data_IF_828339578082
#
_entry.id   IF_828339578082
#
_cell.length_a   1.000
_cell.length_b   1.000
_cell.length_c   1.000
_cell.angle_alpha   90.00
_cell.angle_beta   90.00
_cell.angle_gamma   90.00
#
_symmetry.space_group_name_H-M   'P 1'
#
loop_
_entity.id
_entity.type
_entity.pdbx_description
1 polymer ?
#
# COMPACT_ATOMS: atom_id res chain seq x y z
N UNK A 1 14.67 -7.65 -28.23
CA UNK A 1 13.64 -8.50 -27.00
C UNK A 1 13.01 -7.47 -25.99
N UNK A 2 12.09 -6.93 -25.75
CA UNK A 2 12.10 -7.01 -24.57
C UNK A 2 12.65 -7.37 -23.39
N UNK A 3 13.40 -6.88 -22.13
CA UNK A 3 13.25 -7.99 -20.81
C UNK A 3 12.13 -8.62 -20.16
N UNK A 4 11.47 -9.95 -20.67
CA UNK A 4 11.11 -10.65 -19.94
C UNK A 4 11.19 -10.58 -17.90
N UNK A 5 11.36 -8.98 -17.41
CA UNK A 5 11.55 -8.95 -15.98
C UNK A 5 10.07 -9.49 -15.41
N UNK A 6 10.12 -10.91 -15.38
CA UNK A 6 9.12 -11.47 -14.67
C UNK A 6 9.26 -10.99 -12.87
N UNK A 7 7.92 -10.68 -12.41
CA UNK A 7 7.99 -9.95 -11.16
C UNK A 7 8.60 -10.88 -10.21
N UNK A 8 9.62 -11.02 -9.84
CA UNK A 8 10.54 -11.42 -9.08
C UNK A 8 10.26 -10.77 -7.97
N UNK A 9 9.30 -12.48 -6.92
CA UNK A 9 9.27 -12.03 -5.59
C UNK A 9 10.27 -12.03 -4.59
N UNK A 10 9.86 -10.99 -3.68
CA UNK A 10 11.40 -10.51 -2.73
C UNK A 10 11.23 -10.26 -1.27
N UNK A 11 11.32 -10.77 0.09
CA UNK A 11 11.29 -10.70 0.93
C UNK A 11 12.01 -8.96 1.43
N UNK A 12 10.79 -8.48 1.82
CA UNK A 12 10.70 -6.75 1.82
C UNK A 12 10.41 -6.40 3.14
N UNK A 13 11.02 -5.42 3.65
CA UNK A 13 10.84 -4.67 4.80
C UNK A 13 10.50 -3.21 4.00
N UNK A 14 9.70 -3.00 2.87
CA UNK A 14 9.21 -2.02 2.44
C UNK A 14 8.54 -2.33 1.43
N UNK A 15 7.41 -1.38 1.03
CA UNK A 15 6.47 -1.55 -0.26
C UNK A 15 5.90 -0.43 -0.92
N UNK A 16 6.83 -0.04 -1.93
CA UNK A 16 5.49 1.04 -2.55
C UNK A 16 4.19 0.48 -2.62
N UNK A 17 3.20 1.19 -2.43
CA UNK A 17 1.83 0.51 -3.37
C UNK A 17 0.99 1.71 -3.79
N UNK A 18 0.05 1.12 -5.14
CA UNK A 18 -0.94 2.27 -5.09
C UNK A 18 -2.06 1.88 -4.89
N UNK A 19 -2.51 2.25 -3.93
CA UNK A 19 -4.06 2.31 -2.59
C UNK A 19 -5.00 2.75 -3.17
N UNK A 20 -6.55 2.42 -3.18
CA UNK A 20 -7.59 2.82 -3.82
C UNK A 20 -8.39 2.32 -2.00
N UNK A 21 -9.31 3.64 -1.56
CA UNK A 21 -10.23 3.28 -0.55
C UNK A 21 -11.25 2.40 -0.90
N UNK A 22 -11.76 1.60 -0.38
CA UNK A 22 -12.71 0.51 -0.41
C UNK A 22 -14.14 0.94 -0.80
N UNK A 23 -14.35 1.79 0.43
CA UNK A 23 -15.38 2.49 0.81
C UNK A 23 -15.30 4.47 0.03
N UNK A 24 -15.55 4.57 -1.34
CA UNK A 24 -15.52 6.00 -1.67
C UNK A 24 -15.91 6.91 -0.66
N UNK A 25 -17.16 6.82 0.12
CA UNK A 25 -17.58 8.10 1.26
C UNK A 25 -16.82 7.75 2.40
N UNK A 26 -15.68 7.06 2.63
CA UNK A 26 -14.99 7.48 3.29
C UNK A 26 -13.45 7.63 3.09
N UNK A 27 -13.23 8.35 1.95
CA UNK A 27 -11.81 8.56 1.16
C UNK A 27 -11.32 10.02 2.01
N UNK A 28 -11.91 10.57 2.40
CA UNK A 28 -11.40 12.34 2.98
C UNK A 28 -11.06 11.52 4.72
N UNK A 29 -11.54 10.78 5.24
CA UNK A 29 -11.03 10.03 6.65
C UNK A 29 -9.96 9.21 6.52
N UNK A 30 -10.16 8.51 5.33
CA UNK A 30 -8.59 7.48 5.02
C UNK A 30 -7.65 8.64 4.76
N UNK A 31 -8.00 9.49 3.94
CA UNK A 31 -6.78 10.25 3.31
C UNK A 31 -6.12 11.18 4.76
N UNK A 32 -7.12 11.42 5.67
CA UNK A 32 -6.93 12.43 7.15
C UNK A 32 -5.74 11.45 8.15
N UNK A 33 -6.24 10.06 8.22
CA UNK A 33 -5.71 9.26 8.97
C UNK A 33 -4.42 8.60 8.16
N UNK A 34 -4.20 8.58 6.91
CA UNK A 34 -3.19 7.91 6.27
C UNK A 34 -1.72 9.09 5.96
N UNK A 35 -1.76 9.33 7.29
CA UNK A 35 -0.44 9.68 6.98
C UNK A 35 1.14 9.20 7.31
N UNK A 36 2.00 10.18 7.26
CA UNK A 36 3.25 9.89 7.84
C UNK A 36 3.16 9.75 9.23
N UNK A 37 3.71 8.13 9.74
CA UNK A 37 4.15 7.51 11.16
C UNK A 37 2.50 6.94 11.18
N UNK A 38 1.18 7.20 10.98
CA UNK A 38 0.37 6.33 10.98
C UNK A 38 0.73 4.53 11.19
N UNK A 39 0.12 3.91 11.66
CA UNK A 39 -0.02 2.71 11.93
C UNK A 39 -1.24 1.84 11.20
N UNK A 40 -0.71 0.80 9.95
CA UNK A 40 -1.88 0.39 9.75
C UNK A 40 -1.89 -1.39 9.67
N UNK A 41 -2.65 -2.08 9.84
CA UNK A 41 -2.80 -3.72 9.24
C UNK A 41 -2.79 -3.58 7.84
N UNK A 42 -1.87 -4.26 7.46
CA UNK A 42 -1.32 -4.91 5.84
C UNK A 42 -1.61 -6.22 6.15
N UNK A 43 -2.86 -7.14 5.09
CA UNK A 43 -3.00 -8.38 4.72
C UNK A 43 -2.30 -8.80 3.49
N UNK A 44 -1.42 -9.34 3.18
CA UNK A 44 -0.22 -9.68 2.19
C UNK A 44 -0.50 -11.30 1.92
N UNK A 45 -1.30 -11.33 0.88
CA UNK A 45 -1.71 -13.05 0.77
C UNK A 45 -2.07 -13.84 2.39
N UNK A 46 -1.02 -14.81 3.03
CA UNK A 46 -1.58 -15.34 4.30
C UNK A 46 -0.70 -14.37 5.59
N UNK A 47 0.04 -13.57 4.99
CA UNK A 47 0.78 -12.30 6.22
C UNK A 47 0.00 -11.23 6.53
N UNK A 48 -0.47 -11.26 7.95
CA UNK A 48 -1.05 -10.56 8.95
C UNK A 48 0.08 -9.29 9.29
N UNK A 49 0.56 -8.15 8.81
CA UNK A 49 1.70 -7.69 9.22
C UNK A 49 1.66 -5.90 9.72
N UNK A 50 1.64 -5.55 10.89
CA UNK A 50 1.70 -4.09 11.21
C UNK A 50 2.55 -3.51 9.99
N UNK A 51 1.93 -2.18 9.68
CA UNK A 51 2.70 -1.34 9.01
C UNK A 51 2.82 -0.14 9.48
N UNK A 52 3.59 0.83 9.15
CA UNK A 52 4.06 2.20 9.16
C UNK A 52 4.20 2.91 8.22
N UNK A 53 3.18 3.94 7.79
CA UNK A 53 3.08 4.86 6.81
C UNK A 53 4.44 5.78 6.42
N UNK A 54 5.29 5.18 5.59
CA UNK A 54 6.72 6.28 5.43
C UNK A 54 6.31 7.41 5.11
N UNK A 55 5.69 7.77 3.74
CA UNK A 55 5.52 8.68 2.83
C UNK A 55 4.22 7.93 2.22
N UNK A 56 3.68 9.61 2.19
CA UNK A 56 2.80 9.23 0.99
C UNK A 56 3.31 10.11 -0.57
N UNK A 57 2.96 9.77 -1.47
CA UNK A 57 3.30 10.04 -3.07
C UNK A 57 1.65 10.11 -3.88
N UNK A 58 1.61 11.99 -3.72
CA UNK A 58 0.41 12.61 -4.53
C UNK A 58 0.81 11.95 -5.83
N UNK A 59 0.13 11.34 -6.82
CA UNK A 59 -0.16 10.92 -8.21
C UNK A 59 -0.06 11.89 -9.56
N UNK A 60 0.64 13.21 -8.96
CA UNK A 60 0.26 14.36 -10.10
C UNK A 60 -0.58 15.00 -11.05
N UNK A 61 -1.05 14.08 -11.31
CA UNK A 61 -2.40 14.69 -12.73
C UNK A 61 -3.57 13.97 -12.11
N UNK A 62 -3.11 12.56 -11.37
CA UNK A 62 -4.00 12.09 -10.68
C UNK A 62 -5.12 12.44 -8.99
N UNK A 63 -6.04 12.40 -9.19
CA UNK A 63 -6.61 12.72 -8.07
C UNK A 63 -6.28 11.42 -6.87
N UNK A 64 -5.99 11.89 -5.58
CA UNK A 64 -5.73 10.89 -4.18
C UNK A 64 -7.28 10.99 -3.85
N UNK A 65 -8.03 11.21 -4.38
CA UNK A 65 -9.73 10.44 -4.24
C UNK A 65 -10.05 9.39 -5.45
N UNK A 66 -9.12 8.97 -6.05
CA UNK A 66 -8.96 8.25 -6.79
C UNK A 66 -8.21 6.88 -6.40
N UNK A 67 -7.08 7.34 -6.41
CA UNK A 67 -5.87 6.31 -6.12
C UNK A 67 -4.53 6.99 -5.18
N UNK A 68 -4.21 7.18 -4.17
CA UNK A 68 -2.61 7.48 -3.88
C UNK A 68 -1.67 6.08 -3.58
N UNK A 69 -0.28 6.80 -3.72
CA UNK A 69 0.62 5.90 -3.71
C UNK A 69 1.15 6.24 -2.11
N UNK A 70 1.69 5.16 -1.34
CA UNK A 70 1.91 4.97 -0.26
C UNK A 70 3.22 3.94 0.18
N UNK A 71 4.27 4.29 0.72
CA UNK A 71 5.29 3.68 1.19
C UNK A 71 4.89 3.51 2.34
N UNK A 72 5.07 1.91 2.45
CA UNK A 72 4.82 1.40 4.19
C UNK A 72 6.10 0.72 4.27
N UNK A 73 6.54 0.54 6.14
CA UNK A 73 7.36 -0.24 6.39
C UNK A 73 6.62 -1.06 7.08
N UNK A 74 6.96 -2.50 7.13
CA UNK A 74 6.62 -3.72 7.47
C UNK A 74 7.19 -3.62 8.61
N UNK A 75 6.23 -4.47 9.70
CA UNK A 75 6.63 -4.91 10.90
C UNK A 75 7.86 -5.99 11.21
N UNK A 76 7.71 -6.48 10.04
CA UNK A 76 7.91 -8.07 9.84
C UNK A 76 8.54 -8.17 7.93
N UNK A 77 9.46 -8.50 7.57
CA UNK A 77 9.83 -9.00 6.36
C UNK A 77 8.62 -9.85 5.50
N UNK A 78 8.58 -9.75 4.77
CA UNK A 78 7.12 -10.29 3.86
C UNK A 78 7.87 -10.88 2.45
N UNK A 79 7.41 -11.71 1.34
CA UNK A 79 7.61 -12.09 0.26
C UNK A 79 6.88 -11.42 -0.48
N UNK A 80 7.22 -10.23 -1.20
CA UNK A 80 6.31 -9.68 -2.57
C UNK A 80 6.62 -9.67 -4.06
N UNK A 81 5.58 -9.09 -4.51
CA UNK A 81 5.95 -9.09 -6.02
C UNK A 81 5.46 -8.13 -6.26
N UNK A 82 5.84 -7.28 -7.57
CA UNK A 82 4.94 -6.23 -8.02
C UNK A 82 4.32 -6.91 -9.44
N UNK A 83 2.81 -5.89 -8.24
CA UNK A 83 1.77 -6.35 -9.23
C UNK A 83 0.61 -7.14 -8.45
N UNK A 84 0.91 -7.55 -6.89
CA UNK A 84 0.83 -8.36 -5.93
C UNK A 84 -0.50 -7.50 -5.50
N UNK A 85 -1.65 -8.08 -4.93
CA UNK A 85 -2.79 -7.33 -4.26
C UNK A 85 -2.80 -8.16 -3.05
N UNK A 86 -2.77 -6.79 -1.84
CA UNK A 86 -3.25 -7.02 -0.85
C UNK A 86 -4.29 -6.03 -0.27
N UNK A 87 -4.44 -5.61 1.00
CA UNK A 87 -5.57 -5.19 1.53
C UNK A 87 -4.61 -4.48 2.85
N UNK A 88 -5.17 -3.11 3.29
CA UNK A 88 -4.82 -2.35 4.17
C UNK A 88 -5.62 -1.42 5.00
N UNK A 89 -6.00 -1.90 6.18
CA UNK A 89 -7.30 -1.40 7.11
C UNK A 89 -6.79 -0.73 8.66
N UNK A 90 -7.35 -0.09 8.85
CA UNK A 90 -7.02 1.05 10.38
C UNK A 90 -7.39 0.51 11.30
N UNK A 91 -5.58 0.61 11.90
CA UNK A 91 -6.06 -0.38 13.45
C UNK A 91 -7.24 0.01 14.52
N UNK A 92 -7.32 1.07 14.76
CA UNK A 92 -8.35 1.79 15.62
C UNK A 92 -9.49 1.46 15.04
N UNK A 93 -9.88 1.61 13.69
CA UNK A 93 -11.27 1.36 12.91
C UNK A 93 -11.14 0.48 11.69
N UNK A 94 -11.50 -1.41 11.75
CA UNK A 94 -11.56 -1.98 10.97
C UNK A 94 -11.91 -1.66 9.56
N UNK A 95 -13.03 -0.65 9.18
CA UNK A 95 -13.78 -0.83 8.78
C UNK A 95 -13.27 0.24 7.80
N UNK A 96 -12.38 1.04 8.06
CA UNK A 96 -11.59 1.75 7.25
C UNK A 96 -10.49 0.97 6.65
N UNK A 97 -11.13 0.31 5.69
CA UNK A 97 -9.80 -0.56 4.36
C UNK A 97 -9.94 0.28 3.30
N UNK A 98 -8.81 -0.21 2.61
CA UNK A 98 -8.08 0.01 1.23
C UNK A 98 -7.59 -1.13 0.66
N UNK A 99 -7.99 -1.03 -0.58
CA UNK A 99 -6.76 -2.08 -1.67
C UNK A 99 -5.80 -1.51 -1.98
N UNK A 100 -4.56 -2.09 -1.79
CA UNK A 100 -3.89 -2.02 -2.42
C UNK A 100 -3.20 -2.66 -3.39
N UNK A 101 -2.24 -2.24 -4.50
CA UNK A 101 -1.44 -3.40 -5.42
C UNK A 101 0.11 -2.83 -5.48
N UNK A 102 1.16 -3.51 -5.40
CA UNK A 102 2.76 -3.26 -5.50
C UNK A 102 3.15 -2.83 -6.95
N UNK A 103 3.85 -1.53 -6.20
CA UNK A 103 4.09 -0.84 -7.42
C UNK A 103 5.25 -1.70 -8.03
N UNK A 104 5.90 -1.41 -9.49
CA UNK A 104 7.08 -1.94 -9.96
C UNK A 104 8.40 -1.31 -8.92
N UNK A 105 9.53 -2.08 -9.30
CA UNK A 105 10.72 -2.14 -8.80
C UNK A 105 11.27 -0.75 -9.30
N UNK A 106 11.96 0.10 -8.29
CA UNK A 106 12.73 1.65 -8.92
C UNK A 106 11.30 2.19 -9.65
N UNK A 107 10.14 2.35 -9.38
CA UNK A 107 9.04 3.65 -9.53
C UNK A 107 9.51 4.22 -8.06
N UNK A 108 10.04 5.30 -8.39
CA UNK A 108 10.11 7.02 -7.35
C UNK A 108 8.72 7.23 -7.74
#
# INVERSE_FOLDING_TARGET
>A
MPGNSDPDAREVDRVDALVTVSDPNRIDEFLARCVEGSAWAVHIRTADVEATVIRRHPLASLSERDCTCIRFKLALPVPVEPGLRFRVTDLDDPSLEAAAIVRPWGST
#
